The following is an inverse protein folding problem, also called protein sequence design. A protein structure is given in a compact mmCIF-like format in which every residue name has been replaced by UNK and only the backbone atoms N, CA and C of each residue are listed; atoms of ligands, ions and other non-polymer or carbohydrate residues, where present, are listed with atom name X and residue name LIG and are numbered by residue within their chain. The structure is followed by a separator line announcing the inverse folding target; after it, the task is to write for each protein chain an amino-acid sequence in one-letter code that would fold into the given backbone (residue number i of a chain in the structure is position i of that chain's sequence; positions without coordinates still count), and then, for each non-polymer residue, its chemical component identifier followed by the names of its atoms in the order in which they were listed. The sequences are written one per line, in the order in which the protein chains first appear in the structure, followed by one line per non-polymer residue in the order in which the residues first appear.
data_IF_630074302144
#
_entry.id   IF_630074302144
#
_cell.length_a   1.000
_cell.length_b   1.000
_cell.length_c   1.000
_cell.angle_alpha   90.00
_cell.angle_beta   90.00
_cell.angle_gamma   90.00
#
_symmetry.space_group_name_H-M   'P 1'
#
loop_
_entity.id
_entity.type
_entity.pdbx_description
1 polymer ?
#
# COMPACT_ATOMS: atom_id res chain seq x y z
N UNK A 1 25.87 -16.05 14.05
CA UNK A 1 25.07 -17.11 13.51
C UNK A 1 24.17 -17.06 12.27
N UNK A 2 24.73 -17.98 11.15
CA UNK A 2 24.21 -17.74 9.54
C UNK A 2 22.81 -18.33 9.88
N UNK A 3 21.69 -18.08 9.59
CA UNK A 3 20.16 -18.22 9.71
C UNK A 3 20.40 -18.71 8.52
N UNK A 4 19.97 -20.60 8.87
CA UNK A 4 20.05 -21.48 7.89
C UNK A 4 18.34 -20.86 7.30
N UNK A 5 18.39 -20.33 5.87
CA UNK A 5 17.51 -20.54 4.55
C UNK A 5 17.05 -21.97 4.60
N UNK A 6 15.33 -22.21 4.97
CA UNK A 6 15.20 -23.64 5.01
C UNK A 6 14.53 -24.07 3.79
N UNK A 7 14.29 -22.80 2.36
CA UNK A 7 13.31 -23.14 1.78
C UNK A 7 14.29 -23.08 0.33
N UNK A 8 13.90 -23.66 -0.55
CA UNK A 8 14.43 -23.38 -1.66
C UNK A 8 14.15 -22.45 -2.62
N UNK A 9 14.56 -21.16 -2.52
CA UNK A 9 14.32 -19.45 -2.96
C UNK A 9 13.79 -19.92 -4.40
N UNK A 10 13.28 -19.43 -5.12
CA UNK A 10 12.93 -19.12 -6.79
C UNK A 10 14.12 -18.56 -7.21
N UNK A 11 14.52 -17.58 -6.91
CA UNK A 11 15.59 -16.84 -7.20
C UNK A 11 16.85 -18.09 -7.51
N UNK A 12 16.75 -19.11 -6.85
CA UNK A 12 18.41 -20.01 -7.07
C UNK A 12 17.89 -20.81 -8.31
N UNK A 13 16.97 -21.42 -8.80
CA UNK A 13 16.70 -21.33 -9.99
C UNK A 13 17.16 -20.95 -11.32
N UNK A 14 18.05 -19.71 -11.12
CA UNK A 14 18.80 -18.61 -11.64
C UNK A 14 19.56 -18.49 -11.66
N UNK A 15 20.07 -18.28 -9.97
CA UNK A 15 21.86 -18.14 -9.74
C UNK A 15 22.35 -19.58 -9.11
N UNK A 16 21.89 -20.15 -8.80
CA UNK A 16 22.01 -21.34 -8.25
C UNK A 16 21.84 -23.12 -8.12
N UNK A 17 21.90 -23.15 -10.50
CA UNK A 17 20.52 -24.25 -10.42
C UNK A 17 22.21 -24.81 -11.79
N UNK A 18 22.74 -26.26 -11.44
CA UNK A 18 23.86 -27.11 -11.81
C UNK A 18 23.16 -28.06 -12.43
N UNK A 19 21.57 -28.17 -12.66
CA UNK A 19 21.17 -28.73 -13.19
C UNK A 19 20.78 -27.92 -15.31
N UNK A 20 21.27 -27.07 -14.54
CA UNK A 20 21.52 -25.98 -16.60
C UNK A 20 22.29 -24.80 -16.00
N UNK A 21 23.82 -25.26 -16.24
CA UNK A 21 24.54 -24.76 -15.34
C UNK A 21 24.81 -23.37 -17.11
N UNK A 22 24.26 -23.49 -18.18
CA UNK A 22 24.87 -22.77 -19.11
C UNK A 22 23.60 -21.13 -19.30
N UNK A 23 22.50 -21.38 -18.51
CA UNK A 23 21.54 -20.30 -18.03
C UNK A 23 21.78 -19.80 -17.15
N UNK A 24 22.65 -20.56 -16.11
CA UNK A 24 22.73 -20.27 -14.57
C UNK A 24 23.31 -19.24 -14.85
N UNK A 25 25.07 -19.10 -15.92
CA UNK A 25 25.76 -18.17 -16.30
C UNK A 25 25.40 -16.64 -16.90
N UNK A 26 24.53 -17.55 -17.93
CA UNK A 26 24.09 -16.31 -18.54
C UNK A 26 23.57 -14.70 -17.95
N UNK A 27 22.53 -15.75 -16.49
CA UNK A 27 21.58 -14.80 -15.50
C UNK A 27 23.13 -14.34 -14.68
N UNK A 28 23.82 -14.77 -14.40
CA UNK A 28 24.55 -14.39 -13.08
C UNK A 28 25.57 -13.17 -14.10
N UNK A 29 25.89 -13.61 -15.44
CA UNK A 29 26.66 -12.06 -16.45
C UNK A 29 26.18 -11.05 -16.54
N UNK A 30 24.78 -11.27 -16.57
CA UNK A 30 24.02 -10.19 -16.96
C UNK A 30 23.70 -9.45 -15.80
N UNK A 31 23.58 -9.98 -14.72
CA UNK A 31 23.49 -9.47 -13.24
C UNK A 31 24.80 -8.91 -12.45
N UNK A 32 26.27 -8.78 -13.12
CA UNK A 32 26.96 -8.08 -12.89
C UNK A 32 26.96 -6.74 -13.32
N UNK A 33 26.50 -6.33 -14.52
CA UNK A 33 26.74 -4.98 -14.58
C UNK A 33 25.92 -4.45 -13.25
N UNK A 34 25.05 -4.67 -12.42
CA UNK A 34 24.37 -4.11 -11.50
C UNK A 34 25.12 -3.62 -10.38
N UNK A 35 26.52 -4.34 -10.21
CA UNK A 35 27.81 -4.92 -9.42
C UNK A 35 27.39 -5.52 -8.43
N UNK A 36 26.72 -6.48 -8.72
CA UNK A 36 26.15 -7.84 -7.73
C UNK A 36 27.68 -8.63 -8.00
N UNK A 37 28.23 -9.38 -7.16
CA UNK A 37 28.94 -10.18 -7.26
C UNK A 37 28.29 -12.15 -7.52
N UNK A 38 29.11 -12.97 -8.51
CA UNK A 38 28.90 -14.19 -8.34
C UNK A 38 28.37 -14.65 -6.94
N UNK A 39 29.06 -14.77 -5.70
CA UNK A 39 28.71 -14.88 -4.82
C UNK A 39 27.62 -14.34 -4.09
N UNK A 40 27.61 -12.90 -4.16
CA UNK A 40 26.16 -12.53 -3.40
C UNK A 40 24.71 -13.20 -4.30
N UNK A 41 24.78 -13.49 -5.40
CA UNK A 41 23.88 -14.45 -6.11
C UNK A 41 23.49 -15.65 -6.11
N UNK A 42 24.54 -16.22 -5.76
CA UNK A 42 24.74 -17.97 -4.95
C UNK A 42 24.28 -18.19 -3.45
N UNK A 43 24.26 -16.28 -2.74
CA UNK A 43 24.62 -17.00 -1.35
C UNK A 43 23.38 -17.71 -1.16
N UNK A 44 22.17 -17.64 -1.63
CA UNK A 44 20.68 -17.80 -1.00
C UNK A 44 20.13 -16.84 -0.27
N UNK A 45 20.54 -15.47 -0.78
CA UNK A 45 20.15 -14.73 -0.30
C UNK A 45 18.86 -14.45 -0.65
N UNK A 46 17.38 -13.72 -0.45
CA UNK A 46 16.48 -13.64 -0.50
C UNK A 46 16.46 -12.23 -2.06
N UNK A 47 15.96 -12.46 -2.74
CA UNK A 47 15.88 -11.00 -4.10
C UNK A 47 14.60 -10.88 -4.11
N UNK A 48 14.32 -9.44 -3.68
CA UNK A 48 13.71 -8.38 -2.73
C UNK A 48 13.18 -7.56 -3.94
N UNK A 49 12.02 -7.46 -4.52
CA UNK A 49 11.91 -6.71 -5.81
C UNK A 49 11.31 -5.59 -5.01
N UNK A 50 11.27 -4.33 -5.74
CA UNK A 50 10.76 -3.03 -5.28
C UNK A 50 9.94 -2.49 -6.43
N UNK A 51 8.85 -2.74 -6.69
CA UNK A 51 8.19 -2.43 -7.51
C UNK A 51 7.19 -0.59 -7.24
N UNK A 52 8.01 -0.16 -8.17
CA UNK A 52 8.10 1.51 -7.79
C UNK A 52 7.50 2.27 -8.28
N UNK A 53 6.25 2.94 -8.05
CA UNK A 53 5.47 3.85 -8.90
C UNK A 53 5.75 4.77 -8.77
N UNK A 54 6.52 5.36 -8.10
CA UNK A 54 6.86 7.03 -8.46
C UNK A 54 7.53 7.32 -9.53
N UNK A 55 7.17 8.35 -9.92
CA UNK A 55 7.30 9.46 -11.40
C UNK A 55 6.85 10.56 -11.36
N UNK A 56 7.32 11.29 -12.40
CA UNK A 56 7.62 12.65 -12.20
C UNK A 56 5.70 13.43 -12.57
N UNK A 57 5.58 12.29 -13.58
CA UNK A 57 3.75 12.20 -14.39
C UNK A 57 2.81 11.37 -13.06
N UNK A 58 2.83 11.01 -12.13
CA UNK A 58 2.43 10.71 -10.77
C UNK A 58 2.36 11.14 -9.70
N UNK A 59 2.76 12.51 -9.34
CA UNK A 59 3.02 12.68 -8.24
C UNK A 59 1.85 12.31 -7.03
N UNK A 60 1.19 12.07 -7.23
CA UNK A 60 0.89 11.09 -5.52
C UNK A 60 1.69 10.43 -4.96
N UNK A 61 2.37 9.64 -5.74
CA UNK A 61 3.16 8.51 -5.97
C UNK A 61 4.96 9.13 -6.02
N UNK A 62 5.04 10.29 -6.32
CA UNK A 62 6.57 10.62 -6.15
C UNK A 62 7.33 10.50 -5.10
N UNK A 63 6.66 10.34 -4.10
CA UNK A 63 7.55 10.48 -2.67
C UNK A 63 7.90 9.46 -2.57
N UNK A 64 7.82 7.74 -3.41
CA UNK A 64 7.98 6.35 -3.47
C UNK A 64 9.62 6.66 -3.76
N UNK A 65 10.11 7.54 -4.98
CA UNK A 65 11.14 7.89 -5.33
C UNK A 65 12.30 8.10 -4.55
N UNK A 66 12.20 8.56 -2.95
CA UNK A 66 13.24 8.52 -2.31
C UNK A 66 12.83 7.91 -1.05
N UNK A 67 11.05 6.77 -1.10
CA UNK A 67 11.42 5.73 0.02
C UNK A 67 12.39 4.70 -0.46
N UNK A 68 12.07 4.32 -1.82
CA UNK A 68 12.55 3.10 -2.24
C UNK A 68 13.95 2.78 -2.10
N UNK A 69 14.98 4.26 -1.35
CA UNK A 69 16.55 3.85 -0.51
C UNK A 69 16.40 3.73 0.97
N UNK A 70 15.08 3.48 1.35
CA UNK A 70 14.96 3.51 3.04
C UNK A 70 14.61 1.81 3.13
N UNK A 71 14.09 1.87 1.96
CA UNK A 71 13.20 0.28 1.83
C UNK A 71 14.48 -0.86 1.66
N UNK A 72 15.06 -0.36 0.44
CA UNK A 72 16.72 -1.40 0.16
C UNK A 72 17.29 -1.20 0.76
N UNK A 73 17.79 -0.08 2.09
CA UNK A 73 18.73 -0.16 3.62
C UNK A 73 18.19 -1.17 4.67
N UNK A 74 16.19 -1.36 4.53
CA UNK A 74 15.76 -2.19 5.11
C UNK A 74 16.01 -3.92 4.99
N UNK A 75 16.15 -4.27 3.71
CA UNK A 75 16.01 -5.31 2.99
C UNK A 75 17.98 -5.98 2.95
N UNK A 76 18.64 -5.24 2.91
CA UNK A 76 20.27 -5.49 2.83
C UNK A 76 20.01 -5.49 4.37
N UNK A 77 19.71 -4.62 5.32
CA UNK A 77 19.58 -4.95 6.90
C UNK A 77 19.39 -6.18 7.80
N UNK A 78 18.32 -6.55 6.62
CA UNK A 78 17.77 -8.15 7.07
C UNK A 78 18.76 -9.47 6.05
N UNK A 79 19.34 -8.67 5.56
CA UNK A 79 20.25 -9.96 4.48
C UNK A 79 19.90 -10.50 2.84
N UNK A 80 18.49 -9.45 3.01
CA UNK A 80 18.27 -10.06 1.11
C UNK A 80 19.08 -8.46 0.03
N UNK A 81 18.67 -9.06 -0.91
CA UNK A 81 19.03 -8.62 -2.35
C UNK A 81 17.61 -7.60 -2.51
N UNK A 82 18.02 -6.12 -2.73
CA UNK A 82 17.14 -5.18 -3.03
C UNK A 82 17.02 -4.93 -4.78
N UNK A 83 16.05 -5.00 -5.88
CA UNK A 83 16.34 -5.29 -7.17
C UNK A 83 14.75 -4.17 -7.23
N UNK A 84 15.08 -2.96 -7.68
CA UNK A 84 14.34 -1.94 -7.99
C UNK A 84 13.87 -2.09 -9.56
N UNK A 85 12.57 -1.56 -9.49
CA UNK A 85 12.17 -1.94 -11.25
C UNK A 85 10.53 -1.13 -11.09
N UNK A 86 10.49 -0.12 -12.41
CA UNK A 86 9.46 1.28 -12.64
C UNK A 86 7.86 -0.19 -12.50
N UNK A 87 6.92 0.75 -11.92
CA UNK A 87 5.66 0.51 -12.19
C UNK A 87 4.98 1.11 -13.93
N UNK A 88 3.99 0.56 -13.82
CA UNK A 88 3.55 1.50 -14.74
C UNK A 88 2.91 3.00 -13.96
N UNK A 89 3.14 4.24 -14.86
CA UNK A 89 2.60 5.08 -13.85
C UNK A 89 1.24 5.54 -13.71
N UNK A 90 0.61 5.46 -12.87
CA UNK A 90 -0.50 5.78 -12.78
C UNK A 90 -1.10 7.05 -12.11
N UNK A 91 -1.73 8.06 -12.76
CA UNK A 91 -2.11 9.77 -11.50
C UNK A 91 -3.88 9.54 -12.46
N UNK A 92 -4.78 9.03 -11.75
CA UNK A 92 -5.97 10.00 -11.39
C UNK A 92 -6.26 11.36 -12.51
N UNK A 93 -5.91 12.07 -11.79
CA UNK A 93 -6.09 13.70 -12.14
C UNK A 93 -5.38 14.36 -13.21
N UNK A 94 -4.22 13.71 -14.16
CA UNK A 94 -3.28 14.29 -14.82
C UNK A 94 -3.78 13.20 -15.85
N UNK A 95 -4.25 11.97 -16.27
CA UNK A 95 -4.52 11.17 -17.31
C UNK A 95 -5.79 11.74 -18.04
N UNK A 96 -5.94 11.80 -19.51
CA UNK A 96 -6.83 11.78 -20.24
C UNK A 96 -7.44 10.55 -21.04
N UNK A 97 -8.49 10.30 -21.40
CA UNK A 97 -9.97 10.40 -20.43
C UNK A 97 -9.77 10.04 -19.58
N UNK A 98 -9.27 9.19 -19.26
CA UNK A 98 -9.30 8.38 -17.54
C UNK A 98 -8.25 7.44 -17.36
N UNK A 99 -8.10 7.19 -15.97
CA UNK A 99 -6.52 6.43 -15.84
C UNK A 99 -7.67 4.81 -15.38
N UNK A 100 -8.84 4.45 -15.66
CA UNK A 100 -9.18 3.18 -15.41
C UNK A 100 -8.62 2.26 -15.40
N UNK A 101 -8.47 2.12 -16.94
CA UNK A 101 -7.67 1.31 -17.73
C UNK A 101 -6.34 1.12 -17.56
N UNK A 102 -5.86 1.76 -17.06
CA UNK A 102 -4.22 2.16 -16.58
C UNK A 102 -4.16 0.89 -15.18
N UNK A 103 -5.17 0.98 -14.26
CA UNK A 103 -5.20 -0.33 -13.29
C UNK A 103 -5.00 -1.30 -13.85
N UNK A 104 -5.60 -1.65 -15.06
CA UNK A 104 -5.18 -3.27 -15.40
C UNK A 104 -4.03 -3.37 -16.20
N UNK A 105 -3.45 -1.95 -16.97
CA UNK A 105 -2.22 -2.12 -17.36
C UNK A 105 -1.14 -2.64 -16.75
N UNK A 106 -1.08 -1.38 -15.51
CA UNK A 106 -0.35 -1.71 -14.27
C UNK A 106 -0.33 -3.18 -13.50
N UNK A 107 -1.38 -3.43 -13.39
CA UNK A 107 -1.24 -5.02 -12.82
C UNK A 107 -0.83 -6.13 -13.62
N UNK A 108 -1.23 -6.04 -14.97
CA UNK A 108 -0.63 -6.90 -16.12
C UNK A 108 0.96 -7.07 -16.16
N UNK A 109 1.40 -5.39 -16.31
CA UNK A 109 2.78 -5.70 -16.17
C UNK A 109 3.52 -6.13 -14.85
N UNK A 110 3.09 -5.97 -13.96
CA UNK A 110 3.78 -6.29 -13.18
C UNK A 110 3.25 -7.76 -12.69
N UNK A 111 2.01 -8.48 -12.96
CA UNK A 111 2.46 -9.96 -13.14
C UNK A 111 3.37 -10.46 -13.50
N UNK A 112 3.79 -9.64 -14.84
CA UNK A 112 4.57 -10.45 -16.00
C UNK A 112 6.29 -10.32 -15.49
N UNK A 113 6.07 -8.80 -14.75
CA UNK A 113 7.78 -8.85 -13.80
C UNK A 113 7.74 -9.90 -12.50
N UNK A 114 6.67 -10.51 -12.14
CA UNK A 114 7.27 -11.12 -10.99
C UNK A 114 6.96 -12.32 -11.32
N UNK A 115 6.33 -13.01 -12.49
CA UNK A 115 6.64 -14.35 -13.11
C UNK A 115 8.13 -14.53 -13.33
N UNK A 116 8.08 -13.19 -14.17
CA UNK A 116 9.46 -13.91 -15.46
C UNK A 116 10.71 -13.34 -14.71
N UNK A 117 11.03 -12.84 -13.44
CA UNK A 117 12.22 -12.47 -12.97
C UNK A 117 12.36 -13.39 -11.65
N UNK A 118 13.92 -13.33 -11.30
CA UNK A 118 14.01 -14.19 -10.14
C UNK A 118 13.66 -13.21 -8.57
N UNK A 119 12.65 -13.14 -8.70
CA UNK A 119 12.03 -12.61 -7.35
C UNK A 119 11.52 -13.53 -6.21
N UNK A 120 11.74 -13.45 -5.07
CA UNK A 120 11.45 -14.18 -4.20
C UNK A 120 10.67 -13.57 -3.32
N UNK A 121 10.32 -12.42 -2.88
CA UNK A 121 9.30 -11.35 -2.40
C UNK A 121 9.45 -9.63 -3.29
N UNK A 122 8.22 -9.47 -2.74
CA UNK A 122 7.88 -7.82 -3.32
C UNK A 122 7.57 -6.66 -2.23
N UNK A 123 8.13 -5.57 -2.24
CA UNK A 123 7.34 -4.37 -1.52
C UNK A 123 6.96 -3.51 -2.72
N UNK A 124 5.31 -3.32 -2.58
CA UNK A 124 4.55 -3.05 -3.34
C UNK A 124 4.47 -1.10 -3.18
N UNK A 125 4.84 -1.03 -3.54
CA UNK A 125 4.87 0.59 -3.25
C UNK A 125 3.79 1.60 -3.91
N UNK A 126 2.73 2.17 -2.93
CA UNK A 126 0.91 2.28 -3.04
C UNK A 126 0.92 3.54 -2.38
N UNK A 127 0.30 4.25 -3.26
CA UNK A 127 -0.02 6.03 -3.36
C UNK A 127 -1.54 6.27 -3.78
N UNK A 128 -1.85 6.84 -4.77
CA UNK A 128 -2.61 7.19 -6.04
C UNK A 128 -4.08 5.91 -5.84
N UNK A 129 -5.25 6.23 -6.36
CA UNK A 129 -6.35 5.39 -5.77
C UNK A 129 -6.32 4.62 -6.74
N UNK A 130 -5.68 4.29 -7.74
CA UNK A 130 -5.52 2.92 -8.77
C UNK A 130 -4.26 2.31 -8.90
N UNK A 131 -3.40 2.28 -8.00
CA UNK A 131 -2.17 1.78 -7.82
C UNK A 131 -1.78 1.22 -6.74
N UNK A 132 -2.77 1.50 -5.58
CA UNK A 132 -2.98 0.28 -4.88
C UNK A 132 -3.72 -0.97 -4.91
N UNK A 133 -4.54 -1.45 -5.71
CA UNK A 133 -5.21 -2.15 -6.22
C UNK A 133 -4.95 -2.84 -7.17
N UNK A 134 -4.04 -2.28 -8.31
CA UNK A 134 -3.21 -2.58 -9.00
C UNK A 134 -2.35 -3.43 -8.81
N UNK A 135 -1.50 -3.60 -7.71
CA UNK A 135 -0.91 -3.88 -7.06
C UNK A 135 -1.24 -4.99 -5.90
N UNK A 136 -2.10 -4.85 -5.11
CA UNK A 136 -2.68 -6.03 -4.57
C UNK A 136 -3.40 -7.37 -5.49
N UNK A 137 -3.70 -6.84 -6.39
CA UNK A 137 -4.24 -8.01 -7.40
C UNK A 137 -3.08 -8.25 -8.13
N UNK A 138 -1.81 -7.66 -8.39
CA UNK A 138 -0.71 -8.38 -8.89
C UNK A 138 0.03 -9.56 -8.28
N UNK A 139 -0.25 -8.82 -6.56
CA UNK A 139 0.39 -9.98 -5.60
C UNK A 139 -0.44 -11.21 -5.28
N UNK A 140 -1.89 -11.07 -5.40
CA UNK A 140 -3.04 -12.40 -5.58
C UNK A 140 -2.67 -13.09 -6.23
N UNK A 141 -2.42 -12.67 -7.70
CA UNK A 141 -2.28 -13.59 -8.81
C UNK A 141 -0.82 -14.31 -8.87
N UNK A 142 -0.06 -13.76 -7.99
CA UNK A 142 1.70 -14.74 -8.60
C UNK A 142 1.87 -15.23 -7.31
N UNK A 143 1.00 -14.69 -5.66
CA UNK A 143 1.05 -15.16 -4.92
C UNK A 143 2.78 -15.43 -4.13
N UNK A 144 3.51 -14.83 -4.96
CA UNK A 144 4.76 -14.79 -3.50
C UNK A 144 4.64 -13.74 -2.79
N UNK A 145 5.72 -13.57 -1.73
CA UNK A 145 5.80 -12.76 -0.55
C UNK A 145 5.41 -11.55 -0.97
N UNK A 146 4.31 -10.64 -0.50
CA UNK A 146 4.29 -9.48 -0.80
C UNK A 146 3.63 -8.28 0.35
N UNK A 147 3.97 -7.14 0.26
CA UNK A 147 4.11 -6.44 1.35
C UNK A 147 3.78 -4.61 0.84
N UNK A 148 2.89 -4.00 1.27
CA UNK A 148 2.34 -2.96 0.72
C UNK A 148 3.05 -2.14 1.81
N UNK A 149 3.59 -0.67 0.90
CA UNK A 149 4.10 0.42 1.87
C UNK A 149 3.02 1.77 1.09
N UNK A 150 2.46 2.29 1.80
CA UNK A 150 1.85 3.64 1.75
C UNK A 150 3.16 4.67 1.32
N UNK A 151 2.86 5.97 -0.11
CA UNK A 151 3.06 6.60 0.18
C UNK A 151 2.37 7.74 1.53
N UNK A 152 1.37 7.46 1.83
CA UNK A 152 1.08 8.02 3.05
C UNK A 152 -0.31 9.63 2.09
N UNK A 153 -0.58 10.45 2.72
CA UNK A 153 -1.34 11.48 2.73
C UNK A 153 -0.41 12.60 2.78
N UNK A 154 -0.54 13.97 2.16
CA UNK A 154 -0.73 14.95 2.23
C UNK A 154 -0.46 15.45 3.23
N UNK A 155 -0.16 16.68 3.84
CA UNK A 155 -0.64 17.49 4.92
C UNK A 155 -1.71 18.58 4.76
N UNK A 156 -2.25 18.72 5.47
CA UNK A 156 -3.59 19.57 5.99
C UNK A 156 -3.51 20.90 4.91
N UNK A 157 -4.38 21.20 3.91
CA UNK A 157 -4.18 22.80 3.10
C UNK A 157 -4.98 23.40 3.89
N UNK A 158 -4.57 25.04 3.75
CA UNK A 158 -4.90 26.05 4.42
C UNK A 158 -5.12 26.98 3.22
N UNK A 159 -6.21 27.83 3.28
CA UNK A 159 -6.70 29.50 2.70
C UNK A 159 -7.53 29.65 4.09
N UNK A 160 -7.35 31.01 4.09
CA UNK A 160 -7.77 31.88 4.76
C UNK A 160 -8.06 31.32 5.99
N UNK A 161 -7.28 30.74 6.71
CA UNK A 161 -7.68 29.92 8.22
C UNK A 161 -8.68 28.91 8.35
N UNK A 162 -9.03 28.60 7.08
CA UNK A 162 -9.69 27.40 6.78
C UNK A 162 -8.77 25.89 5.93
N UNK A 163 -9.18 24.54 6.68
CA UNK A 163 -9.26 23.51 5.94
C UNK A 163 -9.59 23.54 4.49
N UNK A 164 -8.43 23.37 3.59
CA UNK A 164 -8.66 23.22 2.22
C UNK A 164 -8.40 22.05 1.56
N UNK A 165 -9.14 20.78 1.23
CA UNK A 165 -8.91 19.60 0.94
C UNK A 165 -8.78 19.45 -0.24
N UNK A 166 -7.53 18.77 -0.75
CA UNK A 166 -7.69 18.14 -2.26
C UNK A 166 -8.84 17.62 -2.69
N UNK A 167 -9.10 17.91 -3.65
CA UNK A 167 -10.57 17.90 -4.78
C UNK A 167 -11.42 18.41 -3.98
N UNK A 168 -11.83 18.72 -2.97
CA UNK A 168 -12.96 19.59 -2.38
C UNK A 168 -12.77 20.76 -2.47
N UNK A 169 -11.19 22.13 -2.10
CA UNK A 169 -11.31 23.18 -2.33
C UNK A 169 -11.74 23.55 -3.95
N UNK A 170 -11.33 22.92 -5.11
CA UNK A 170 -11.73 22.73 -6.23
C UNK A 170 -13.11 22.78 -6.47
N UNK A 171 -14.15 21.48 -5.89
CA UNK A 171 -14.98 21.50 -6.08
C UNK A 171 -15.84 22.65 -5.48
N UNK A 172 -15.86 23.25 -4.36
CA UNK A 172 -16.48 24.03 -3.42
C UNK A 172 -16.27 25.69 -4.24
N UNK A 173 -14.51 25.88 -4.40
CA UNK A 173 -14.28 27.20 -5.27
C UNK A 173 -14.89 27.21 -6.33
N UNK A 174 -15.18 26.19 -7.34
CA UNK A 174 -15.55 26.32 -8.73
C UNK A 174 -16.99 26.60 -8.49
N UNK A 175 -17.74 26.25 -7.57
CA UNK A 175 -19.13 27.02 -6.90
C UNK A 175 -19.34 28.38 -7.54
N UNK A 176 -18.28 29.44 -6.33
CA UNK A 176 -17.90 30.32 -6.04
C UNK A 176 -17.76 31.56 -7.36
N UNK A 177 -16.69 30.67 -8.07
CA UNK A 177 -16.36 31.59 -9.53
C UNK A 177 -17.46 31.17 -10.51
N UNK A 178 -18.27 30.10 -10.53
CA UNK A 178 -18.86 30.49 -11.41
C UNK A 178 -20.18 30.99 -11.17
N UNK A 179 -20.56 31.43 -9.89
CA UNK A 179 -21.98 32.59 -9.18
C UNK A 179 -20.72 34.03 -9.59
N UNK A 180 -19.23 34.33 -9.55
CA UNK A 180 -19.17 35.18 -10.01
C UNK A 180 -18.68 35.83 -8.56
N UNK A 181 -18.73 35.18 -7.92
CA UNK A 181 -17.93 35.62 -6.06
C UNK A 181 -16.66 35.80 -6.19
N UNK A 182 -15.96 34.68 -6.63
CA UNK A 182 -14.19 35.20 -6.78
C UNK A 182 -14.08 34.87 -8.54
N UNK A 183 -13.34 35.96 -8.55
CA UNK A 183 -12.38 35.17 -9.86
C UNK A 183 -11.17 34.51 -9.77
N UNK A 184 -10.80 34.39 -11.42
CA UNK A 184 -9.97 33.01 -11.73
C UNK A 184 -8.59 32.88 -10.95
N UNK A 185 -8.07 34.07 -10.35
CA UNK A 185 -6.43 34.47 -9.79
C UNK A 185 -6.90 33.81 -8.32
N UNK A 186 -7.99 34.46 -7.36
CA UNK A 186 -8.59 33.75 -6.16
C UNK A 186 -9.31 32.38 -6.60
N UNK A 187 -9.69 31.79 -7.31
CA UNK A 187 -9.97 30.33 -7.18
C UNK A 187 -8.47 29.63 -7.33
N UNK A 188 -8.09 29.98 -8.29
CA UNK A 188 -6.29 29.09 -8.39
C UNK A 188 -5.31 29.32 -6.89
N UNK A 189 -5.45 30.12 -5.90
CA UNK A 189 -4.96 30.50 -4.79
C UNK A 189 -5.59 29.56 -3.96
N UNK A 190 -6.72 29.33 -4.04
CA UNK A 190 -7.60 28.38 -3.08
C UNK A 190 -7.30 26.80 -3.74
N UNK A 191 -7.41 26.51 -4.82
CA UNK A 191 -6.62 25.11 -5.35
C UNK A 191 -5.43 24.89 -5.06
N UNK A 192 -4.53 26.01 -4.92
CA UNK A 192 -3.16 25.73 -4.88
C UNK A 192 -2.74 25.19 -3.22
N UNK A 193 -3.55 26.08 -2.43
CA UNK A 193 -3.48 25.68 -1.12
C UNK A 193 -3.95 24.45 -0.42
N UNK A 194 -4.75 23.63 -1.62
CA UNK A 194 -5.13 22.42 -0.71
C UNK A 194 -3.82 21.13 -1.26
N UNK A 195 -2.48 21.68 -1.69
CA UNK A 195 -1.71 20.80 -2.42
C UNK A 195 -0.47 21.12 -1.41
N UNK A 196 -0.36 21.22 -0.06
CA UNK A 196 0.86 21.50 0.15
C UNK A 196 2.37 20.92 0.21
N UNK A 197 2.24 19.47 -0.01
CA UNK A 197 3.48 18.55 0.32
C UNK A 197 3.43 17.51 -0.81
N UNK A 198 3.78 16.74 -0.46
CA UNK A 198 4.45 15.55 -1.26
C UNK A 198 3.12 14.22 -0.78
N UNK A 199 2.50 13.78 -1.36
CA UNK A 199 1.88 12.79 -0.44
C UNK A 199 0.71 12.58 -1.91
N UNK A 200 -0.01 11.56 -1.70
CA UNK A 200 -1.48 11.81 -1.87
C UNK A 200 -2.89 12.46 -1.60
N UNK A 201 -4.28 12.43 -2.05
CA UNK A 201 -4.70 12.88 -1.71
C UNK A 201 -4.99 13.32 -0.47
N UNK A 202 -5.25 14.24 0.07
CA UNK A 202 -5.45 14.37 1.96
C UNK A 202 -7.24 14.45 2.28
N UNK A 203 -7.48 13.92 1.16
CA UNK A 203 -8.84 14.18 1.79
C UNK A 203 -9.22 12.41 2.17
N UNK A 204 -10.55 11.70 2.56
CA UNK A 204 -10.90 10.49 2.28
C UNK A 204 -11.56 9.63 0.94
N UNK A 205 -10.52 10.02 -0.22
CA UNK A 205 -10.92 10.06 -1.28
C UNK A 205 -10.51 8.66 -1.53
N UNK A 206 -10.57 7.79 -2.62
CA UNK A 206 -10.31 6.72 -2.99
C UNK A 206 -8.67 5.97 -2.74
N UNK A 207 -7.56 7.23 -3.28
CA UNK A 207 -6.29 7.09 -2.40
C UNK A 207 -6.40 6.70 -0.93
N UNK A 208 -6.71 7.38 0.24
CA UNK A 208 -6.64 7.51 1.55
C UNK A 208 -7.31 5.85 1.57
N UNK A 209 -8.33 5.71 1.45
CA UNK A 209 -9.27 4.54 1.10
C UNK A 209 -8.36 3.51 0.67
N UNK A 210 -8.17 3.33 -0.13
CA UNK A 210 -7.19 2.10 -0.52
C UNK A 210 -6.42 2.07 0.08
N UNK A 211 -5.57 2.95 0.92
CA UNK A 211 -4.08 2.16 1.51
C UNK A 211 -4.94 2.38 2.67
N UNK A 212 -6.02 2.47 3.24
CA UNK A 212 -6.83 2.12 4.73
C UNK A 212 -7.00 0.59 4.63
N UNK A 213 -7.64 0.32 3.72
CA UNK A 213 -8.36 -0.98 3.13
C UNK A 213 -7.26 -2.14 3.16
N UNK A 214 -5.98 -1.59 2.50
CA UNK A 214 -4.66 -2.11 2.47
C UNK A 214 -3.99 -2.89 4.07
N UNK A 215 -4.11 -2.21 4.49
CA UNK A 215 -4.39 -2.19 6.10
C UNK A 215 -5.33 -3.70 6.80
N UNK A 216 -6.46 -2.91 6.42
CA UNK A 216 -7.40 -3.62 7.19
C UNK A 216 -7.49 -4.82 6.62
N UNK A 217 -7.15 -5.38 5.42
CA UNK A 217 -6.60 -6.90 4.46
C UNK A 217 -5.64 -7.73 5.33
N UNK A 218 -4.55 -6.66 6.02
CA UNK A 218 -3.57 -7.57 6.76
C UNK A 218 -2.23 -7.25 5.74
N UNK A 219 -2.38 -6.78 4.24
CA UNK A 219 -1.21 -6.99 3.55
C UNK A 219 -0.21 -5.67 3.63
N UNK A 220 -0.60 -4.53 4.86
CA UNK A 220 0.92 -3.79 5.17
C UNK A 220 0.75 -3.29 6.88
N UNK A 221 1.98 -2.63 7.08
CA UNK A 221 2.64 -3.13 8.44
C UNK A 221 1.39 -1.82 9.55
N UNK A 222 0.67 -2.14 10.31
CA UNK A 222 -0.07 -1.15 11.13
C UNK A 222 0.32 -0.15 11.21
N UNK A 223 -0.81 0.88 11.28
CA UNK A 223 -0.47 2.37 11.10
C UNK A 223 0.04 2.85 9.70
N UNK A 224 0.20 2.21 8.54
CA UNK A 224 0.98 2.54 7.54
C UNK A 224 0.52 3.40 7.13
N UNK A 225 -0.96 3.32 6.66
CA UNK A 225 -1.82 3.99 5.49
C UNK A 225 -1.67 5.67 5.91
N UNK A 226 -1.71 5.79 6.97
CA UNK A 226 -2.32 7.24 7.08
C UNK A 226 -1.26 8.15 7.63
N UNK A 227 0.23 7.67 8.10
CA UNK A 227 1.12 8.49 7.92
C UNK A 227 1.52 9.97 7.05
N UNK A 228 1.32 10.77 7.23
CA UNK A 228 1.46 12.09 6.16
C UNK A 228 2.90 11.73 5.69
N UNK A 229 3.04 12.04 4.55
CA UNK A 229 4.14 11.87 3.67
C UNK A 229 5.06 12.27 3.88
N UNK A 230 5.13 13.52 4.27
CA UNK A 230 6.42 14.63 4.38
C UNK A 230 7.07 14.00 6.17
N UNK A 231 6.38 12.78 6.97
CA UNK A 231 6.54 12.77 8.48
C UNK A 231 8.10 12.34 8.42
N UNK A 232 8.81 12.44 9.30
CA UNK A 232 10.20 11.18 9.30
C UNK A 232 9.43 9.72 9.74
N UNK A 233 8.24 9.93 10.28
CA UNK A 233 7.58 7.86 10.55
C UNK A 233 7.37 7.14 9.28
N UNK A 234 7.49 8.14 7.91
CA UNK A 234 7.53 7.97 6.68
C UNK A 234 8.83 7.20 6.33
N UNK A 235 9.42 7.18 6.22
CA UNK A 235 11.13 6.71 5.94
C UNK A 235 11.53 5.77 6.84
N UNK A 236 10.83 6.26 8.44
CA UNK A 236 11.04 4.97 9.52
C UNK A 236 10.20 3.60 8.89
N UNK A 237 9.05 3.79 8.68
CA UNK A 237 8.10 2.61 8.25
C UNK A 237 8.44 2.11 6.71
N UNK A 238 9.02 2.69 5.79
CA UNK A 238 9.60 2.11 4.51
C UNK A 238 10.68 1.28 4.89
N UNK A 239 11.84 1.74 6.10
CA UNK A 239 12.53 0.50 6.62
C UNK A 239 12.26 -0.42 6.96
N UNK A 240 11.40 -0.59 8.06
CA UNK A 240 10.59 -1.35 8.47
C UNK A 240 9.57 -2.24 7.69
N UNK A 241 9.16 -1.92 6.35
CA UNK A 241 8.63 -3.10 5.36
C UNK A 241 9.71 -3.96 4.82
N UNK A 242 10.94 -2.77 4.22
CA UNK A 242 12.23 -3.74 4.06
C UNK A 242 12.90 -4.65 4.74
N UNK A 243 12.87 -4.56 6.43
CA UNK A 243 12.83 -5.57 7.19
C UNK A 243 12.06 -6.99 7.33
N UNK A 244 10.89 -6.39 7.40
CA UNK A 244 9.93 -7.20 7.05
C UNK A 244 9.82 -8.48 6.33
N UNK A 245 9.53 -7.65 4.53
CA UNK A 245 9.39 -8.89 3.71
C UNK A 245 10.63 -9.62 3.37
N UNK A 246 11.74 -9.93 3.82
CA UNK A 246 12.86 -10.87 3.78
C UNK A 246 12.45 -12.10 4.76
N UNK A 247 11.85 -11.75 6.03
CA UNK A 247 10.80 -11.97 6.92
C UNK A 247 10.13 -12.74 6.30
N UNK A 248 9.40 -12.16 5.56
CA UNK A 248 7.83 -13.12 5.09
C UNK A 248 8.40 -14.09 3.94
N UNK A 249 9.53 -13.83 3.64
CA UNK A 249 10.03 -14.67 2.38
C UNK A 249 10.43 -15.97 3.19
N UNK A 250 10.98 -15.99 4.47
CA UNK A 250 11.94 -16.99 5.17
C UNK A 250 10.59 -17.74 5.82
N UNK A 251 9.26 -17.10 6.35
CA UNK A 251 8.00 -17.17 6.55
C UNK A 251 6.91 -18.37 5.23
N UNK A 252 7.68 -17.82 4.19
CA UNK A 252 6.87 -18.28 3.45
C UNK A 252 5.08 -17.58 3.50
N UNK A 253 5.23 -16.57 4.12
CA UNK A 253 4.17 -15.63 4.26
C UNK A 253 3.49 -15.21 2.38
N UNK A 254 2.64 -15.46 2.18
CA UNK A 254 2.05 -15.41 1.11
C UNK A 254 1.21 -14.51 1.13
N UNK A 255 0.52 -13.78 0.02
CA UNK A 255 -1.06 -13.26 -0.32
C UNK A 255 -1.96 -13.68 0.28
N UNK A 256 -2.23 -15.23 -0.41
CA UNK A 256 -3.87 -15.97 -0.45
C UNK A 256 -3.54 -16.45 1.21
N UNK A 257 -2.42 -16.40 2.02
CA UNK A 257 -2.25 -16.41 3.32
C UNK A 257 -3.19 -15.45 4.35
N UNK A 258 -3.06 -14.62 3.79
CA UNK A 258 -3.39 -13.41 4.52
C UNK A 258 -4.94 -12.64 4.00
N UNK A 259 -5.02 -12.54 2.09
CA UNK A 259 -6.26 -12.29 2.23
C UNK A 259 -7.35 -13.03 1.73
N UNK A 260 -8.26 -13.72 2.86
CA UNK A 260 -9.00 -14.43 3.15
C UNK A 260 -10.45 -14.12 3.06
N UNK A 261 -11.18 -14.79 3.10
CA UNK A 261 -12.65 -13.70 2.70
C UNK A 261 -12.89 -13.13 4.28
N UNK A 262 -12.47 -13.80 5.44
CA UNK A 262 -12.53 -13.10 6.32
C UNK A 262 -11.91 -11.38 6.83
N UNK A 263 -10.39 -11.15 6.14
CA UNK A 263 -9.88 -10.08 5.69
C UNK A 263 -10.90 -9.13 4.51
N UNK A 264 -10.92 -9.73 3.72
CA UNK A 264 -12.41 -8.53 2.49
C UNK A 264 -13.40 -8.08 3.26
N UNK A 265 -13.89 -8.82 4.28
CA UNK A 265 -14.95 -8.90 5.18
C UNK A 265 -14.33 -7.81 6.05
N UNK A 266 -13.14 -7.82 6.99
CA UNK A 266 -13.02 -6.79 7.19
C UNK A 266 -12.62 -5.35 6.75
N UNK A 267 -12.27 -5.71 5.97
CA UNK A 267 -12.12 -4.50 4.61
C UNK A 267 -13.39 -3.73 4.27
N UNK A 268 -14.45 -4.46 4.08
CA UNK A 268 -15.74 -4.11 3.97
C UNK A 268 -16.33 -3.18 5.22
N UNK A 269 -16.20 -3.54 6.27
CA UNK A 269 -16.28 -3.26 7.50
C UNK A 269 -15.44 -1.60 7.44
N UNK A 270 -14.12 -1.70 7.82
CA UNK A 270 -13.03 -0.19 7.91
C UNK A 270 -13.87 0.32 6.16
N UNK A 271 -14.44 0.33 5.23
CA UNK A 271 -14.76 1.02 4.80
C UNK A 271 -16.20 1.80 4.94
N UNK A 272 -16.53 0.96 5.64
CA UNK A 272 -18.30 1.98 5.89
C UNK A 272 -17.86 2.72 7.36
N UNK A 273 -16.41 2.32 8.08
CA UNK A 273 -16.62 3.02 9.13
C UNK A 273 -15.89 4.01 9.22
N UNK A 274 -14.96 4.52 7.76
CA UNK A 274 -14.08 5.26 7.42
C UNK A 274 -14.70 6.50 6.44
N UNK A 275 -15.98 6.00 6.04
CA UNK A 275 -16.66 6.98 5.05
C UNK A 275 -15.72 6.71 3.54
N UNK A 276 -15.21 5.66 3.47
CA UNK A 276 -14.44 5.14 2.36
C UNK A 276 -14.96 5.52 1.23
N UNK A 277 -14.24 5.59 0.03
CA UNK A 277 -14.72 5.80 -1.66
C UNK A 277 -15.84 4.29 -2.23
N UNK A 278 -16.53 5.11 -2.69
CA UNK A 278 -17.68 3.79 -3.33
C UNK A 278 -16.57 3.00 -4.35
N UNK A 279 -15.31 3.45 -5.00
CA UNK A 279 -14.70 3.02 -6.03
C UNK A 279 -14.22 1.50 -5.00
N UNK A 280 -13.95 1.73 -3.77
CA UNK A 280 -13.34 0.63 -3.00
C UNK A 280 -14.10 -0.31 -3.19
N UNK A 281 -15.63 -0.76 -3.62
CA UNK A 281 -15.82 -1.92 -3.86
C UNK A 281 -15.62 -2.40 -5.06
N UNK A 282 -15.37 -1.57 -6.65
CA UNK A 282 -14.93 -2.64 -7.65
C UNK A 282 -13.45 -2.62 -7.43
N UNK A 283 -12.83 -2.54 -6.83
CA UNK A 283 -11.45 -2.52 -6.63
C UNK A 283 -11.56 -3.50 -5.30
N UNK A 284 -11.83 -4.08 -4.45
CA UNK A 284 -11.78 -4.39 -3.39
C UNK A 284 -12.32 -6.41 -4.14
N UNK A 285 -13.91 -5.75 -4.65
CA UNK A 285 -13.83 -7.29 -5.60
C UNK A 285 -13.00 -8.08 -6.45
N UNK A 286 -12.44 -6.84 -7.11
CA UNK A 286 -11.35 -7.35 -8.23
C UNK A 286 -10.30 -7.84 -7.18
N UNK A 287 -9.36 -7.27 -6.63
CA UNK A 287 -8.70 -7.97 -5.49
C UNK A 287 -9.22 -9.42 -4.96
N UNK A 288 -10.42 -9.35 -4.79
CA UNK A 288 -10.53 -10.82 -3.93
C UNK A 288 -10.58 -11.70 -5.28
N UNK A 289 -11.40 -11.36 -6.69
CA UNK A 289 -10.98 -12.30 -7.29
C UNK A 289 -9.50 -13.14 -7.77
N UNK A 290 -8.93 -11.90 -7.53
CA UNK A 290 -7.26 -12.41 -8.27
C UNK A 290 -6.67 -13.26 -7.08
N UNK A 291 -7.40 -13.28 -5.73
CA UNK A 291 -7.22 -14.55 -4.49
C UNK A 291 -8.00 -15.58 -4.51
N UNK A 292 -8.82 -15.36 -5.68
CA UNK A 292 -9.49 -17.19 -5.78
C UNK A 292 -11.40 -17.33 -4.56
N UNK A 293 -11.13 -15.89 -4.46
CA UNK A 293 -11.99 -15.41 -3.65
C UNK A 293 -13.62 -14.47 -4.29
N UNK A 294 -14.49 -15.36 -4.26
CA UNK A 294 -15.78 -14.87 -4.70
C UNK A 294 -16.40 -13.67 -3.44
N UNK A 295 -16.35 -12.64 -3.97
CA UNK A 295 -16.84 -11.68 -3.07
C UNK A 295 -18.15 -11.06 -3.66
N UNK A 296 -19.49 -11.39 -3.23
CA UNK A 296 -20.08 -10.89 -4.34
C UNK A 296 -20.80 -9.79 -3.79
N UNK A 297 -21.37 -9.03 -4.63
CA UNK A 297 -21.82 -7.64 -4.51
C UNK A 297 -22.92 -7.53 -3.17
N UNK A 298 -23.51 -8.40 -2.65
CA UNK A 298 -24.05 -8.31 -1.55
C UNK A 298 -23.93 -8.31 -0.32
N UNK A 299 -22.09 -8.83 -0.09
CA UNK A 299 -21.04 -8.71 1.05
C UNK A 299 -21.34 -7.52 1.33
N UNK A 300 -21.41 -6.28 0.28
CA UNK A 300 -21.53 -4.87 1.21
C UNK A 300 -22.66 -4.65 1.81
N UNK A 301 -23.65 -5.03 1.45
CA UNK A 301 -24.99 -4.93 2.15
C UNK A 301 -24.58 -5.31 3.39
N UNK A 302 -24.80 -6.55 3.34
CA UNK A 302 -24.59 -7.85 4.77
C UNK A 302 -23.73 -7.62 5.70
N UNK A 303 -22.43 -6.92 5.44
CA UNK A 303 -21.40 -7.03 6.19
C UNK A 303 -21.12 -5.64 6.89
N UNK A 304 -21.36 -4.37 5.83
CA UNK A 304 -20.84 -2.99 5.84
C UNK A 304 -22.32 -1.81 6.10
N UNK A 305 -23.71 -2.88 6.22
CA UNK A 305 -24.85 -1.55 6.29
C UNK A 305 -24.67 -0.92 7.26
N UNK A 306 -24.56 -1.67 8.46
CA UNK A 306 -25.18 -1.49 10.12
C UNK A 306 -23.79 -1.17 10.72
N UNK A 307 -22.77 -0.64 9.62
CA UNK A 307 -21.22 0.04 10.58
C UNK A 307 -21.68 1.77 10.47
N UNK A 308 -21.60 1.94 11.81
CA UNK A 308 -21.67 3.62 11.73
C UNK A 308 -19.92 4.15 11.26
N UNK A 309 -20.27 5.57 10.55
CA UNK A 309 -19.26 6.36 10.24
C UNK A 309 -18.74 6.83 11.43
N UNK A 310 -17.56 6.71 11.73
CA UNK A 310 -16.59 6.63 12.78
C UNK A 310 -15.32 8.17 12.40
N UNK A 311 -15.25 8.49 11.49
CA UNK A 311 -14.39 9.05 11.07
C UNK A 311 -14.73 10.45 10.51
N UNK A 312 -14.48 11.67 11.18
CA UNK A 312 -15.07 13.20 10.62
C UNK A 312 -14.18 13.28 9.69
N UNK A 313 -13.86 13.33 8.52
CA UNK A 313 -12.96 13.59 7.39
C UNK A 313 -13.81 13.82 6.31
N UNK A 314 -12.95 14.80 5.26
CA UNK A 314 -13.47 15.43 4.10
C UNK A 314 -13.48 14.32 2.75
N UNK A 315 -14.29 13.78 2.34
CA UNK A 315 -15.43 14.55 2.07
C UNK A 315 -16.61 14.77 2.83
N UNK A 316 -16.86 13.65 3.39
CA UNK A 316 -18.33 13.44 4.33
C UNK A 316 -18.09 13.89 6.00
N UNK A 317 -17.01 14.58 6.57
CA UNK A 317 -16.63 14.98 7.26
C UNK A 317 -15.97 16.53 7.33
N UNK A 318 -15.39 17.11 8.40
CA UNK A 318 -14.77 18.28 8.39
C UNK A 318 -13.39 18.05 8.36
N UNK A 319 -12.52 17.38 8.72
CA UNK A 319 -10.83 17.55 9.06
C UNK A 319 -10.61 16.96 7.92
N UNK A 320 -9.00 16.64 7.92
CA UNK A 320 -8.41 16.10 6.82
C UNK A 320 -7.24 14.92 6.92
N UNK A 321 -6.75 14.23 6.42
CA UNK A 321 -6.04 12.84 6.73
C UNK A 321 -4.60 13.25 7.96
N UNK A 322 -4.19 14.49 7.58
CA UNK A 322 -3.05 14.53 8.96
C UNK A 322 -3.76 14.41 10.45
N UNK A 323 -5.27 15.60 10.60
CA UNK A 323 -5.91 15.69 11.90
C UNK A 323 -6.41 13.87 11.99
N UNK A 324 -7.03 13.38 10.73
CA UNK A 324 -6.94 11.59 10.94
C UNK A 324 -6.23 10.56 11.43
N UNK A 325 -5.14 11.22 11.27
CA UNK A 325 -3.30 10.02 12.03
C UNK A 325 -3.14 10.75 12.77
N UNK A 326 -3.14 11.64 13.39
CA UNK A 326 -3.11 12.27 14.73
C UNK A 326 -4.18 12.01 16.15
N UNK A 327 -5.15 11.39 15.19
CA UNK A 327 -5.63 10.55 15.71
C UNK A 327 -6.03 8.92 16.09
N UNK A 328 -4.82 9.01 15.54
CA UNK A 328 -4.52 6.88 15.49
C UNK A 328 -4.83 6.25 14.68
N UNK A 329 -5.49 7.00 13.42
CA UNK A 329 -5.55 6.81 11.85
C UNK A 329 -6.48 5.32 11.77
N UNK A 330 -6.29 4.61 10.65
CA UNK A 330 -6.92 3.13 10.54
C UNK A 330 -6.82 2.47 11.73
N UNK A 331 -5.73 2.59 12.29
CA UNK A 331 -5.15 1.24 13.34
C UNK A 331 -6.38 1.63 14.59
N UNK A 332 -6.95 3.08 15.06
CA UNK A 332 -7.31 3.48 15.88
C UNK A 332 -8.95 2.85 15.29
N UNK A 333 -9.01 3.22 14.28
CA UNK A 333 -10.81 3.03 14.03
C UNK A 333 -11.02 1.13 13.62
N UNK A 334 -9.79 0.43 13.58
CA UNK A 334 -9.78 -1.28 13.44
C UNK A 334 -9.43 -1.37 15.03
N UNK A 335 -8.92 -0.83 15.96
CA UNK A 335 -9.26 -1.36 17.68
C UNK A 335 -10.28 -1.45 18.06
N UNK A 336 -11.40 0.09 17.68
CA UNK A 336 -12.36 -0.15 18.31
C UNK A 336 -13.65 -0.89 17.49
N UNK A 337 -13.71 -1.20 16.34
CA UNK A 337 -14.31 -2.04 15.41
C UNK A 337 -14.49 -3.64 16.24
N UNK A 338 -12.73 -4.02 16.60
CA UNK A 338 -12.76 -4.93 17.06
C UNK A 338 -12.83 -5.14 18.49
N UNK A 339 -12.83 -4.31 19.09
CA UNK A 339 -13.30 -4.11 20.53
C UNK A 339 -14.99 -4.00 21.09
N UNK A 340 -15.50 -3.72 19.36
CA UNK A 340 -17.27 -3.96 19.53
C UNK A 340 -17.73 -5.15 19.10
N UNK A 341 -16.51 -6.19 18.52
CA UNK A 341 -16.71 -7.50 17.47
C UNK A 341 -17.20 -7.38 16.33
N UNK A 342 -16.82 -5.93 16.03
CA UNK A 342 -17.03 -5.78 14.30
C UNK A 342 -16.12 -6.59 13.61
N UNK A 343 -14.82 -7.13 13.92
CA UNK A 343 -13.67 -7.27 12.93
C UNK A 343 -13.55 -8.38 13.52
N UNK A 344 -12.88 -9.34 12.34
CA UNK A 344 -12.15 -10.78 12.55
C UNK A 344 -11.28 -10.29 12.85
N UNK A 345 -10.62 -11.28 14.34
CA UNK A 345 -9.15 -10.70 14.65
C UNK A 345 -8.58 -11.83 14.44
N UNK A 346 -9.04 -12.78 14.07
CA UNK A 346 -8.41 -14.32 13.39
C UNK A 346 -7.76 -13.93 12.56
N UNK A 347 -7.61 -13.24 11.58
CA UNK A 347 -6.49 -12.84 10.40
C UNK A 347 -5.42 -13.11 10.50
N UNK A 348 -4.07 -13.41 9.65
CA UNK A 348 -2.86 -13.10 9.94
C UNK A 348 -2.63 -12.06 8.88
N UNK A 349 -1.68 -10.99 9.37
CA UNK A 349 -1.46 -10.10 8.49
C UNK A 349 0.00 -9.74 7.89
N UNK A 350 0.56 -9.64 7.07
CA UNK A 350 2.02 -9.37 7.12
C UNK A 350 3.39 -8.95 7.89
N UNK A 351 2.69 -9.01 9.24
CA UNK A 351 3.09 -9.12 10.65
C UNK A 351 3.63 -10.21 10.76
N UNK A 352 2.99 -11.60 10.37
CA UNK A 352 2.74 -12.95 10.71
C UNK A 352 2.32 -13.30 12.13
N UNK A 353 1.68 -11.93 12.41
CA UNK A 353 0.69 -12.11 13.45
C UNK A 353 -0.49 -11.71 13.30
N UNK A 354 -1.96 -12.49 14.21
CA UNK A 354 -2.87 -12.10 13.86
C UNK A 354 -3.68 -10.96 14.23
N UNK A 355 -4.59 -10.01 13.62
CA UNK A 355 -4.52 -8.71 13.66
C UNK A 355 -5.17 -8.36 15.06
N UNK A 356 -6.03 -9.65 15.74
CA UNK A 356 -6.10 -9.18 17.45
C UNK A 356 -4.91 -8.74 18.34
N UNK A 357 -3.65 -9.64 17.75
CA UNK A 357 -2.70 -9.53 18.58
C UNK A 357 -1.85 -7.87 18.29
N UNK A 358 -2.32 -7.28 17.44
CA UNK A 358 -1.64 -6.08 16.52
C UNK A 358 -2.22 -4.56 17.53
N UNK A 359 -3.73 -5.24 17.75
CA UNK A 359 -4.78 -4.19 17.79
C UNK A 359 -4.87 -3.59 19.58
N UNK A 360 -4.78 -5.29 20.24
CA UNK A 360 -4.61 -4.86 21.78
C UNK A 360 -3.34 -4.15 21.92
N UNK A 361 -1.83 -4.34 21.58
CA UNK A 361 -0.73 -3.17 21.90
C UNK A 361 -0.85 -2.04 21.79
N UNK A 362 -1.97 -1.19 21.66
CA UNK A 362 -1.97 0.25 21.78
C UNK A 362 -1.81 0.57 23.27
N UNK A 363 -1.57 -0.20 24.37
CA UNK A 363 -1.45 -0.16 25.89
C UNK A 363 -0.04 -1.25 25.92
N UNK A 364 0.88 -0.84 26.49
CA UNK A 364 2.69 -1.14 26.11
C UNK A 364 2.35 -2.29 27.10
N UNK A 365 1.75 -2.69 28.24
CA UNK A 365 1.58 -3.88 28.73
C UNK A 365 1.74 -4.89 28.74
N UNK A 366 0.96 -5.03 27.41
CA UNK A 366 0.62 -6.32 27.04
C UNK A 366 1.49 -7.61 25.99
N UNK A 367 2.53 -7.16 25.55
CA UNK A 367 3.24 -7.75 24.73
C UNK A 367 3.91 -9.47 25.09
N UNK A 368 3.44 -9.54 26.55
CA UNK A 368 3.39 -11.30 26.66
C UNK A 368 2.65 -12.10 26.20
N UNK A 369 1.90 -12.04 25.67
CA UNK A 369 0.14 -12.49 25.23
C UNK A 369 0.15 -13.25 23.71
N UNK A 370 0.94 -12.40 22.75
CA UNK A 370 1.06 -12.61 21.18
C UNK A 370 2.22 -13.62 20.61
#
# INVERSE_FOLDING_TARGET
MSKKFNSKLRSQQWFDNPENPGMTALYIERSLNFGLTPEELRSGKPIIGIAQTGSDISPCNRIHVKLAERVREGIRSAGGIALEFPVHPIQETLKRPTASLDRNLAYLGLVEILHGYPIDGVVLTTGCDKTTPACLMAAGTVDIPAIVLSGGPMLDGWHDGKLAGSGMAVWDSRVELSAGRINYDEFMDIVTSSAPSDGHCNTMGTASTMNSLAEALGMSLTGNANIPAPYRERGQMAYRTGLRIVEMVNEDLTPSKIMTRKAFENAIVVNSAIGGSTNAQIHITAIARHVGIDLETDAWQNVGYDIPLMVNVQPAGKYLCESYHRAGGTAAVMNELFSNNKLHGDVITVSGKKMSCLLYTSDAADDLLC
#
